data_IF_222826295629
#
_entry.id   IF_222826295629
#
_cell.length_a   1.000
_cell.length_b   1.000
_cell.length_c   1.000
_cell.angle_alpha   90.00
_cell.angle_beta   90.00
_cell.angle_gamma   90.00
#
_symmetry.space_group_name_H-M   'P 1'
#
loop_
_entity.id
_entity.type
_entity.pdbx_description
1 polymer ?
#
# COMPACT_ATOMS: atom_id res chain seq x y z
N UNK A 1 2.19 -12.60 16.71
CA UNK A 1 1.80 -13.11 15.66
C UNK A 1 3.10 -12.47 14.27
N UNK A 2 3.48 -13.56 13.91
CA UNK A 2 4.46 -12.48 12.49
C UNK A 2 3.24 -12.25 11.45
N UNK A 3 3.18 -10.93 10.94
CA UNK A 3 2.37 -10.58 9.49
C UNK A 3 3.46 -10.64 8.58
N UNK A 4 2.44 -11.54 8.00
CA UNK A 4 2.92 -11.91 6.41
C UNK A 4 3.10 -11.00 5.31
N UNK A 5 3.86 -10.30 5.58
CA UNK A 5 3.85 -9.59 3.54
C UNK A 5 4.41 -10.40 2.89
N UNK A 6 3.67 -9.91 1.52
CA UNK A 6 3.57 -10.81 0.29
C UNK A 6 4.59 -10.29 -0.85
N UNK A 7 4.50 -9.15 -0.87
CA UNK A 7 5.42 -8.13 -1.75
C UNK A 7 6.52 -7.60 -0.62
N UNK A 8 8.04 -7.44 -0.88
CA UNK A 8 8.87 -6.31 -0.04
C UNK A 8 9.35 -6.11 -1.36
N UNK A 9 9.26 -4.85 -1.69
CA UNK A 9 9.79 -4.48 -3.07
C UNK A 9 10.99 -3.47 -2.68
N UNK A 10 12.25 -4.12 -2.56
CA UNK A 10 13.23 -3.53 -2.10
C UNK A 10 14.11 -3.07 -3.14
N UNK A 11 14.37 -1.89 -3.30
CA UNK A 11 15.12 -1.08 -4.77
C UNK A 11 16.57 -1.80 -4.36
N UNK A 12 17.23 -2.67 -4.85
CA UNK A 12 18.89 -2.61 -4.95
C UNK A 12 19.10 -1.46 -5.12
N UNK A 13 20.50 -0.91 -4.19
CA UNK A 13 20.79 0.22 -3.64
C UNK A 13 21.45 0.23 -5.30
N UNK A 14 21.10 1.32 -5.88
CA UNK A 14 22.06 1.76 -7.26
C UNK A 14 23.25 1.66 -6.77
N UNK A 15 24.67 0.77 -7.54
CA UNK A 15 25.60 1.23 -7.30
C UNK A 15 25.97 2.33 -8.51
N UNK A 16 26.52 3.69 -7.00
CA UNK A 16 26.32 4.90 -8.43
C UNK A 16 27.43 4.96 -9.09
N UNK A 17 28.48 4.14 -9.86
CA UNK A 17 28.81 3.96 -11.06
C UNK A 17 28.64 2.74 -11.99
N UNK A 18 27.82 3.21 -12.98
CA UNK A 18 28.11 2.87 -14.16
C UNK A 18 26.55 3.38 -15.09
N UNK A 19 27.32 4.39 -16.11
CA UNK A 19 26.37 4.32 -17.54
C UNK A 19 24.60 4.86 -17.50
N UNK A 20 24.38 5.56 -17.86
CA UNK A 20 23.22 6.62 -18.42
C UNK A 20 22.53 5.81 -19.65
N UNK A 21 21.86 4.54 -19.36
CA UNK A 21 21.16 4.58 -20.68
C UNK A 21 19.98 3.65 -20.00
N UNK A 22 19.71 3.65 -18.61
CA UNK A 22 18.53 3.10 -18.01
C UNK A 22 17.67 4.07 -17.81
N UNK A 23 16.38 4.10 -17.80
CA UNK A 23 15.31 5.01 -16.96
C UNK A 23 14.71 5.68 -17.52
N UNK A 24 14.26 6.39 -19.00
CA UNK A 24 13.26 6.92 -18.82
C UNK A 24 12.03 6.42 -18.43
N UNK A 25 11.88 5.10 -18.08
CA UNK A 25 10.28 4.59 -17.69
C UNK A 25 10.08 4.43 -16.29
N UNK A 26 10.87 5.21 -15.32
CA UNK A 26 10.85 4.82 -13.53
C UNK A 26 9.56 6.13 -13.26
N UNK A 27 8.68 6.34 -13.80
CA UNK A 27 8.22 7.88 -13.71
C UNK A 27 6.76 7.89 -13.00
N UNK A 28 6.02 6.62 -12.82
CA UNK A 28 4.40 7.19 -12.64
C UNK A 28 4.08 7.20 -11.11
N UNK A 29 5.17 6.12 -10.00
CA UNK A 29 4.50 6.02 -8.62
C UNK A 29 5.52 5.37 -7.85
N UNK A 30 7.16 5.84 -8.40
CA UNK A 30 8.09 5.99 -7.34
C UNK A 30 8.17 7.04 -6.45
N UNK A 31 7.32 8.11 -6.61
CA UNK A 31 7.47 9.41 -5.67
C UNK A 31 6.10 10.29 -5.38
N UNK A 32 6.10 10.16 -3.82
CA UNK A 32 5.03 10.86 -3.59
C UNK A 32 5.61 12.30 -3.05
N UNK A 33 4.96 13.72 -3.46
CA UNK A 33 5.11 14.66 -2.90
C UNK A 33 4.19 15.20 -2.15
N UNK A 34 4.51 15.05 -0.55
CA UNK A 34 4.16 15.58 0.50
C UNK A 34 4.85 16.83 1.25
N UNK A 35 3.82 17.99 1.26
CA UNK A 35 4.08 19.16 1.66
C UNK A 35 5.45 19.61 1.51
N UNK A 36 5.76 19.40 0.07
CA UNK A 36 7.30 20.08 -0.44
C UNK A 36 8.36 19.13 -0.43
N UNK A 37 8.08 17.95 0.57
CA UNK A 37 9.19 16.78 0.75
C UNK A 37 8.60 15.71 -0.33
N UNK A 38 9.67 15.02 -0.70
CA UNK A 38 9.60 13.84 -1.78
C UNK A 38 9.67 13.00 -1.69
N UNK A 39 8.84 11.75 -1.09
CA UNK A 39 9.41 10.84 -0.72
C UNK A 39 9.32 9.54 -1.83
N UNK A 40 10.11 8.66 -1.74
CA UNK A 40 10.20 7.38 -2.97
C UNK A 40 9.61 6.50 -2.80
N UNK A 41 9.09 5.40 -3.67
CA UNK A 41 8.47 4.16 -3.28
C UNK A 41 9.63 3.52 -2.59
N UNK A 42 9.15 2.95 -1.31
CA UNK A 42 10.18 2.05 -0.86
C UNK A 42 9.41 0.26 -0.92
N UNK A 43 8.37 -0.01 -0.91
CA UNK A 43 8.03 -0.85 -1.02
C UNK A 43 6.24 -0.81 -1.29
N UNK A 44 5.54 -2.40 -1.51
CA UNK A 44 3.93 -2.29 -1.41
C UNK A 44 3.87 -3.52 -0.90
N UNK A 45 2.38 -3.77 -0.21
CA UNK A 45 2.07 -5.16 0.50
C UNK A 45 0.28 -5.52 0.61
N UNK A 46 -0.10 -6.17 0.93
CA UNK A 46 -1.63 -6.37 1.07
C UNK A 46 -1.95 -6.87 2.14
N UNK A 47 -3.18 -6.55 2.84
CA UNK A 47 -3.82 -7.20 3.70
C UNK A 47 -5.34 -7.89 3.82
N UNK A 48 -5.15 -8.99 4.13
CA UNK A 48 -6.61 -9.63 4.00
C UNK A 48 -7.18 -9.83 5.17
N UNK A 49 -8.06 -9.69 5.82
CA UNK A 49 -8.85 -8.11 5.71
C UNK A 49 -7.88 -6.70 5.68
N UNK A 50 -8.81 -5.39 5.05
CA UNK A 50 -8.79 -3.97 5.29
C UNK A 50 -7.61 -3.86 6.65
N UNK A 51 -7.27 -3.36 6.88
CA UNK A 51 -6.74 -2.80 8.27
C UNK A 51 -7.29 -1.42 8.91
N UNK A 52 -7.75 -0.67 7.74
CA UNK A 52 -8.50 0.46 8.10
C UNK A 52 -9.59 -0.18 8.13
N UNK A 53 -10.84 0.72 8.57
CA UNK A 53 -12.37 0.68 8.51
C UNK A 53 -12.90 1.84 8.27
N UNK A 54 -14.06 1.58 7.43
CA UNK A 54 -14.65 2.95 7.34
C UNK A 54 -16.23 2.72 7.81
N UNK A 55 -16.75 3.34 8.73
CA UNK A 55 -18.00 3.50 9.45
C UNK A 55 -18.06 1.84 10.07
N UNK A 56 -17.03 1.40 11.26
CA UNK A 56 -16.67 0.42 11.34
C UNK A 56 -16.62 -1.00 10.87
N UNK A 57 -16.38 -1.11 9.37
CA UNK A 57 -16.75 -2.32 8.59
C UNK A 57 -15.13 -1.99 7.92
N UNK A 58 -14.42 -3.30 7.91
CA UNK A 58 -13.42 -3.96 7.01
C UNK A 58 -14.00 -4.14 5.66
N UNK A 59 -12.77 -3.73 4.65
CA UNK A 59 -12.66 -3.70 3.19
C UNK A 59 -12.63 -5.30 3.16
N UNK A 60 -12.36 -6.23 1.97
CA UNK A 60 -11.84 -7.37 1.32
C UNK A 60 -10.47 -7.18 1.80
N UNK A 61 -9.94 -6.41 1.19
CA UNK A 61 -8.48 -6.63 1.34
C UNK A 61 -8.40 -4.79 1.06
N UNK A 62 -6.78 -5.03 1.51
CA UNK A 62 -6.29 -3.76 1.44
C UNK A 62 -4.55 -3.57 0.89
N UNK A 63 -4.09 -2.79 0.02
CA UNK A 63 -2.31 -2.61 -0.44
C UNK A 63 -2.43 -0.97 0.42
N UNK A 64 -0.92 -1.26 0.95
CA UNK A 64 0.01 -0.53 1.49
C UNK A 64 1.01 0.30 0.34
N UNK A 65 0.75 0.92 -0.43
CA UNK A 65 1.94 1.43 -0.88
C UNK A 65 2.73 2.62 0.33
N UNK A 66 4.31 1.87 0.43
CA UNK A 66 5.07 2.74 1.46
C UNK A 66 5.78 3.21 0.73
N UNK A 67 5.92 5.00 0.95
CA UNK A 67 7.02 5.94 0.48
C UNK A 67 7.70 6.60 1.75
N UNK A 68 9.42 6.34 1.25
CA UNK A 68 10.10 6.63 2.35
C UNK A 68 10.71 8.10 2.02
N UNK A 69 10.95 9.09 3.35
CA UNK A 69 11.59 10.34 2.44
C UNK A 69 13.39 10.05 2.97
N UNK A 70 13.82 10.18 2.48
CA UNK A 70 15.39 9.98 1.95
C UNK A 70 16.23 10.20 3.62
N UNK A 71 15.85 11.50 3.76
CA UNK A 71 16.18 12.51 4.86
C UNK A 71 15.86 12.28 5.69
N UNK A 72 14.79 11.12 6.27
CA UNK A 72 14.29 10.79 7.76
C UNK A 72 13.75 9.79 7.84
N UNK A 73 13.58 9.07 9.15
CA UNK A 73 12.45 7.82 9.33
C UNK A 73 10.91 8.29 9.14
N UNK A 74 10.82 9.32 8.92
CA UNK A 74 9.32 9.58 8.14
C UNK A 74 8.95 8.77 6.64
N UNK A 75 7.39 8.26 6.76
CA UNK A 75 7.05 7.55 5.92
C UNK A 75 5.69 8.29 5.22
N UNK A 76 5.58 8.20 3.93
CA UNK A 76 4.01 8.58 3.89
C UNK A 76 3.22 7.55 3.28
N UNK A 77 1.68 6.54 3.88
CA UNK A 77 1.72 5.62 2.76
C UNK A 77 -0.02 5.95 2.49
N UNK A 78 0.43 5.46 1.33
CA UNK A 78 -0.65 5.29 0.87
C UNK A 78 -2.11 3.70 0.35
N UNK A 79 -3.03 4.06 1.34
CA UNK A 79 -3.91 3.03 1.57
C UNK A 79 -4.89 2.86 0.52
N UNK A 80 -5.44 1.64 -0.26
CA UNK A 80 -6.14 1.56 -0.86
C UNK A 80 -6.99 0.24 -0.66
N UNK A 81 -8.48 0.56 -0.53
CA UNK A 81 -8.93 -0.43 -0.24
C UNK A 81 -10.12 -1.22 -1.23
N UNK A 82 -10.16 -2.84 -1.29
CA UNK A 82 -10.71 -3.11 -2.72
C UNK A 82 -11.79 -4.05 -1.81
N UNK A 83 -12.82 -4.07 -2.61
CA UNK A 83 -14.38 -4.95 -2.39
C UNK A 83 -14.35 -5.98 -3.19
N UNK A 84 -14.98 -7.21 -3.35
CA UNK A 84 -15.33 -8.36 -4.20
C UNK A 84 -15.46 -7.47 -5.35
N UNK A 85 -16.15 -7.68 -6.52
CA UNK A 85 -16.37 -7.11 -7.77
C UNK A 85 -15.74 -7.75 -8.81
N UNK A 86 -15.27 -6.39 -9.85
CA UNK A 86 -14.92 -6.88 -10.84
C UNK A 86 -13.25 -7.11 -11.31
N UNK A 87 -12.77 -8.28 -12.15
CA UNK A 87 -11.54 -8.45 -11.96
C UNK A 87 -10.68 -7.18 -11.75
N UNK A 88 -9.69 -7.00 -11.29
CA UNK A 88 -8.80 -5.75 -11.08
C UNK A 88 -7.50 -6.45 -12.09
N UNK A 89 -6.86 -5.96 -12.73
CA UNK A 89 -5.93 -5.66 -13.65
C UNK A 89 -4.63 -5.92 -13.00
N UNK A 90 -4.54 -5.07 -12.34
CA UNK A 90 -3.00 -4.99 -11.41
C UNK A 90 -2.72 -6.05 -10.70
N UNK A 91 -4.09 -6.63 -10.00
CA UNK A 91 -3.87 -7.80 -8.99
C UNK A 91 -3.54 -9.15 -10.26
N UNK A 92 -4.57 -9.25 -11.11
CA UNK A 92 -4.21 -10.34 -12.43
C UNK A 92 -2.78 -10.30 -13.13
N UNK A 93 -1.98 -9.20 -12.86
CA UNK A 93 -1.07 -8.89 -13.33
C UNK A 93 0.06 -9.65 -12.46
N UNK A 94 0.09 -9.45 -11.18
CA UNK A 94 0.69 -9.85 -10.01
C UNK A 94 0.36 -11.33 -9.95
N UNK A 95 -0.68 -11.63 -10.42
CA UNK A 95 -0.57 -13.00 -10.01
C UNK A 95 -0.17 -14.21 -11.13
N UNK A 96 0.01 -13.80 -12.83
CA UNK A 96 0.50 -14.03 -13.60
C UNK A 96 2.08 -14.37 -13.22
N UNK A 97 2.52 -13.57 -12.45
CA UNK A 97 4.40 -13.81 -12.03
C UNK A 97 3.76 -14.77 -10.59
N UNK A 98 3.25 -15.53 -10.39
CA UNK A 98 2.69 -16.10 -9.27
C UNK A 98 3.37 -15.36 -7.69
N UNK A 99 2.46 -16.04 -6.40
CA UNK A 99 2.43 -15.47 -5.34
C UNK A 99 3.42 -16.28 -4.53
N UNK A 100 3.99 -15.83 -3.81
CA UNK A 100 5.26 -16.30 -2.75
C UNK A 100 4.06 -17.27 -1.83
N UNK A 101 4.70 -18.65 -1.64
CA UNK A 101 4.53 -20.02 -1.42
C UNK A 101 4.21 -19.73 0.18
N UNK A 102 4.84 -19.22 0.59
CA UNK A 102 4.44 -18.84 2.02
C UNK A 102 5.20 -17.31 2.73
N UNK A 103 4.81 -17.04 3.96
CA UNK A 103 5.28 -15.87 4.58
C UNK A 103 7.13 -15.85 4.55
N UNK A 104 8.00 -14.79 3.99
CA UNK A 104 9.12 -14.68 3.63
C UNK A 104 10.12 -15.15 2.50
N UNK A 105 9.05 -16.03 1.34
CA UNK A 105 9.61 -16.19 0.36
C UNK A 105 9.15 -15.06 -0.34
N UNK A 106 10.29 -14.92 -1.56
CA UNK A 106 10.07 -13.76 -2.37
C UNK A 106 10.01 -14.35 -3.76
N UNK A 107 9.08 -13.59 -4.50
CA UNK A 107 8.81 -13.50 -6.20
C UNK A 107 9.85 -12.92 -6.63
N UNK A 108 10.25 -12.75 -7.66
CA UNK A 108 11.00 -12.07 -8.51
C UNK A 108 10.07 -11.38 -9.45
N UNK A 109 9.74 -10.37 -9.57
CA UNK A 109 9.06 -9.60 -10.70
C UNK A 109 9.57 -8.35 -11.07
N UNK A 110 10.29 -8.48 -12.29
CA UNK A 110 10.82 -7.32 -13.05
C UNK A 110 10.17 -6.07 -12.69
N UNK A 111 11.15 -5.07 -11.66
CA UNK A 111 10.22 -3.62 -11.25
C UNK A 111 9.79 -3.07 -12.45
N UNK A 112 9.97 -3.50 -14.07
CA UNK A 112 9.70 -2.50 -15.05
C UNK A 112 7.91 -3.00 -15.71
N UNK A 113 7.90 -4.01 -14.94
CA UNK A 113 6.33 -4.55 -15.17
C UNK A 113 5.43 -4.51 -13.92
N UNK A 114 5.81 -4.13 -12.26
CA UNK A 114 4.61 -3.18 -11.97
C UNK A 114 4.67 -2.13 -11.69
N UNK A 115 3.69 -1.44 -11.95
CA UNK A 115 3.45 0.17 -11.83
C UNK A 115 1.83 0.18 -10.59
N UNK A 116 2.63 0.21 -9.63
CA UNK A 116 1.91 0.21 -8.03
C UNK A 116 0.89 1.36 -8.57
N UNK A 117 1.02 2.55 -9.19
CA UNK A 117 -0.40 3.29 -9.89
C UNK A 117 -1.48 2.80 -10.26
N UNK A 118 -1.01 1.99 -10.63
CA UNK A 118 -2.28 1.25 -11.66
C UNK A 118 -3.34 0.22 -10.45
N UNK A 119 -2.78 0.39 -9.05
CA UNK A 119 -3.66 -0.39 -8.21
C UNK A 119 -4.54 0.78 -7.55
N UNK A 120 -4.03 2.24 -7.84
CA UNK A 120 -4.48 2.94 -6.74
C UNK A 120 -6.16 3.73 -8.00
N UNK A 121 -7.06 4.15 -7.21
CA UNK A 121 -8.02 4.76 -7.64
C UNK A 121 -7.31 6.17 -7.81
N UNK A 122 -9.03 7.10 -7.49
CA UNK A 122 -8.74 8.56 -7.08
C UNK A 122 -7.87 9.26 -6.24
N UNK A 123 -6.32 9.36 -6.59
CA UNK A 123 -5.52 9.88 -5.91
C UNK A 123 -5.51 11.26 -5.29
N UNK A 124 -7.03 12.01 -5.87
CA UNK A 124 -7.09 13.46 -5.52
C UNK A 124 -8.23 13.40 -4.38
N UNK A 125 -8.89 12.49 -3.83
CA UNK A 125 -10.03 12.18 -2.88
C UNK A 125 -9.40 10.92 -1.31
N UNK A 126 -9.32 11.70 -0.37
CA UNK A 126 -8.74 10.24 0.46
C UNK A 126 -8.95 11.21 2.04
N UNK A 127 -8.57 10.27 2.68
CA UNK A 127 -8.45 10.38 4.38
C UNK A 127 -7.02 10.80 4.57
N UNK A 128 -6.60 11.80 5.61
CA UNK A 128 -5.18 11.59 5.83
C UNK A 128 -5.27 11.69 7.39
N UNK A 129 -4.10 11.21 8.29
CA UNK A 129 -4.05 11.32 9.57
C UNK A 129 -2.38 11.00 9.51
N UNK A 130 -1.73 11.45 10.84
CA UNK A 130 -0.99 11.19 11.53
C UNK A 130 -1.19 9.75 12.34
N UNK A 131 -0.16 8.71 12.18
CA UNK A 131 -0.19 7.59 12.46
C UNK A 131 1.28 6.55 12.51
N UNK A 132 0.93 5.24 12.59
CA UNK A 132 1.98 4.70 12.88
C UNK A 132 2.20 3.50 11.53
N UNK A 133 3.33 2.37 11.68
CA UNK A 133 3.61 1.17 11.21
C UNK A 133 2.65 0.27 11.76
N UNK A 134 2.01 -0.48 11.11
CA UNK A 134 1.17 -1.07 11.58
C UNK A 134 2.18 -2.74 11.96
N UNK A 135 3.22 -3.04 11.37
CA UNK A 135 3.95 -3.89 12.21
C UNK A 135 5.27 -3.75 13.04
N UNK A 136 5.30 -4.56 13.85
CA UNK A 136 6.55 -3.96 14.73
C UNK A 136 7.59 -3.11 14.53
N UNK A 137 8.07 -2.36 15.31
CA UNK A 137 7.99 -1.96 16.24
C UNK A 137 6.47 -0.44 15.99
N UNK A 138 6.22 -0.57 15.43
CA UNK A 138 5.15 0.17 15.33
C UNK A 138 5.23 1.84 15.22
N UNK A 139 6.69 2.41 14.73
CA UNK A 139 7.21 3.29 14.92
C UNK A 139 5.97 4.38 14.19
N UNK A 140 5.88 5.54 14.84
CA UNK A 140 4.86 6.65 14.55
C UNK A 140 5.47 7.60 13.51
N UNK A 141 6.21 7.50 12.91
CA UNK A 141 6.29 8.37 12.22
C UNK A 141 5.90 7.90 10.82
N UNK A 142 4.65 8.01 10.29
CA UNK A 142 3.86 7.57 8.97
C UNK A 142 3.07 8.82 8.92
N UNK A 143 2.12 9.35 7.94
CA UNK A 143 1.76 9.72 7.51
C UNK A 143 0.61 9.10 6.59
N UNK A 144 -0.37 9.07 6.83
CA UNK A 144 -1.40 8.01 6.21
C UNK A 144 -2.25 8.86 5.38
N UNK A 145 -2.67 8.20 3.76
CA UNK A 145 -2.97 8.40 3.15
C UNK A 145 -4.20 7.50 2.05
N UNK A 146 -5.73 7.28 2.87
CA UNK A 146 -6.53 6.15 2.28
C UNK A 146 -7.37 6.77 1.58
N UNK A 147 -7.35 6.09 0.42
CA UNK A 147 -8.24 6.52 -0.96
C UNK A 147 -9.48 6.07 -0.08
N UNK A 148 -10.28 7.40 -1.34
CA UNK A 148 -12.06 7.12 -0.67
C UNK A 148 -12.55 6.23 -1.80
N UNK A 149 -12.15 5.69 -2.75
CA UNK A 149 -12.89 4.99 -3.58
C UNK A 149 -12.38 3.55 -3.40
N UNK A 150 -12.79 2.77 -3.33
CA UNK A 150 -12.66 1.49 -3.54
C UNK A 150 -12.67 0.51 -5.07
N UNK A 151 -11.36 0.35 -4.72
CA UNK A 151 -10.67 -0.64 -6.01
C UNK A 151 -11.24 -1.76 -5.70
N UNK A 152 -12.00 -2.64 -7.36
CA UNK A 152 -12.48 -4.09 -6.64
C UNK A 152 -12.22 -5.37 -7.34
N UNK A 153 -11.72 -6.66 -7.16
CA UNK A 153 -10.99 -7.67 -7.40
C UNK A 153 -11.91 -8.56 -7.47
N UNK A 154 -11.84 -9.46 -8.40
CA UNK A 154 -12.73 -10.77 -8.40
C UNK A 154 -12.72 -11.29 -7.07
N UNK A 155 -13.53 -12.47 -6.46
CA UNK A 155 -13.41 -13.43 -5.54
C UNK A 155 -12.26 -14.19 -5.95
N UNK A 156 -11.93 -14.88 -6.76
CA UNK A 156 -11.15 -15.45 -7.65
C UNK A 156 -9.39 -15.46 -6.97
N UNK A 157 -9.08 -13.51 -7.36
CA UNK A 157 -8.41 -13.03 -7.03
C UNK A 157 -8.55 -12.70 -5.54
N UNK A 158 -9.23 -12.58 -4.99
CA UNK A 158 -8.95 -12.59 -3.05
C UNK A 158 -8.77 -13.72 -2.94
N UNK A 159 -9.20 -14.92 -3.38
CA UNK A 159 -9.57 -16.38 -2.27
C UNK A 159 -7.79 -16.69 -2.84
N UNK A 160 -7.02 -16.19 -3.83
CA UNK A 160 -5.72 -16.60 -4.32
C UNK A 160 -5.16 -15.85 -3.03
N UNK A 161 -5.41 -14.50 -2.63
CA UNK A 161 -4.15 -13.65 -1.63
C UNK A 161 -4.98 -14.22 -0.19
N UNK A 162 -5.82 -14.50 -0.09
CA UNK A 162 -6.03 -15.33 1.35
C UNK A 162 -5.72 -16.49 1.39
N UNK A 163 -5.53 -17.30 0.75
CA UNK A 163 -4.92 -18.77 0.83
C UNK A 163 -3.57 -18.47 1.39
N UNK A 164 -2.70 -17.14 0.99
CA UNK A 164 -1.54 -17.43 1.71
C UNK A 164 -1.39 -16.75 2.41
N UNK A 165 -1.98 -15.71 2.84
CA UNK A 165 -1.83 -14.50 3.83
C UNK A 165 -2.59 -14.64 5.29
N UNK A 166 -4.13 -15.58 5.22
CA UNK A 166 -4.86 -15.63 5.90
C UNK A 166 -5.55 -14.33 6.66
N UNK A 167 -5.34 -13.95 7.73
CA UNK A 167 -5.57 -12.70 8.40
C UNK A 167 -4.70 -12.05 8.53
N UNK A 168 -4.15 -11.32 8.07
CA UNK A 168 -2.46 -10.51 8.47
C UNK A 168 -2.96 -9.04 9.08
N UNK A 169 -4.11 -8.81 9.07
CA UNK A 169 -4.55 -7.43 9.57
C UNK A 169 -4.48 -7.18 11.22
N UNK A 170 -3.54 -5.99 11.32
CA UNK A 170 -4.10 -6.01 12.82
C UNK A 170 -5.11 -5.39 13.27
N UNK A 171 -5.51 -5.68 14.67
CA UNK A 171 -6.51 -4.67 15.16
C UNK A 171 -6.68 -3.28 15.01
N UNK A 172 -7.96 -3.10 14.65
CA UNK A 172 -7.73 -1.49 15.05
C UNK A 172 -7.46 -0.65 16.12
N UNK A 173 -6.53 0.31 16.24
CA UNK A 173 -6.06 1.23 17.38
C UNK A 173 -7.43 2.58 17.41
N UNK A 174 -7.23 2.59 18.77
CA UNK A 174 -7.74 4.02 19.59
C UNK A 174 -7.60 4.93 18.52
N UNK A 175 -8.25 5.87 18.37
CA UNK A 175 -7.62 6.92 17.58
C UNK A 175 -7.00 8.13 18.12
N UNK A 176 -7.36 8.11 19.88
CA UNK A 176 -6.05 8.79 20.32
C UNK A 176 -6.63 10.22 19.71
N UNK A 177 -7.04 10.94 19.97
CA UNK A 177 -7.53 12.23 19.68
C UNK A 177 -6.84 12.97 18.46
N UNK A 178 -6.21 11.81 17.76
CA UNK A 178 -5.77 12.35 16.18
C UNK A 178 -7.16 12.77 15.37
N UNK A 179 -6.66 14.10 14.39
CA UNK A 179 -7.84 14.66 13.68
C UNK A 179 -7.07 14.02 12.62
N UNK A 180 -8.33 13.05 12.06
CA UNK A 180 -8.77 12.74 10.22
C UNK A 180 -8.96 13.54 9.34
N UNK A 181 -8.57 13.74 8.26
CA UNK A 181 -8.89 15.17 7.83
C UNK A 181 -8.91 14.76 5.95
N UNK A 182 -10.39 14.58 5.62
CA UNK A 182 -10.33 14.33 4.29
C UNK A 182 -10.81 15.23 3.16
N UNK A 183 -10.43 15.38 2.17
CA UNK A 183 -10.62 16.02 1.12
C UNK A 183 -11.83 16.23 0.15
N UNK A 184 -12.83 15.50 1.04
CA UNK A 184 -14.36 15.90 0.42
C UNK A 184 -15.03 16.70 1.35
N UNK A 185 -14.19 17.72 2.44
CA UNK A 185 -14.43 18.48 3.21
C UNK A 185 -15.05 17.99 4.14
N UNK A 186 -15.08 18.27 5.13
CA UNK A 186 -15.92 17.80 6.63
C UNK A 186 -17.43 16.93 6.27
N UNK A 187 -17.34 15.96 6.17
CA UNK A 187 -18.02 14.64 6.52
C UNK A 187 -18.43 14.69 7.81
N UNK A 188 -20.06 15.19 8.44
CA UNK A 188 -20.09 15.95 9.75
C UNK A 188 -20.53 14.10 9.74
N UNK A 189 -20.08 12.91 10.02
CA UNK A 189 -20.41 12.01 10.34
C UNK A 189 -20.97 12.21 12.46
N UNK A 190 -22.81 12.47 12.30
CA UNK A 190 -23.25 12.28 13.23
C UNK A 190 -23.22 10.61 13.60
#
# INVERSE_FOLDING_TARGET
>A
MSQRTLWDFHPKHADSKRNSLACSMHRRVESLTVNGVVYGLSQFHFHTLSEHTVAGRHAAMELHAVFADPASDNKAVVGQLFVIGKANRFVAELLKHGLPAKSGDEVNVPSQMINVAGALTNTSRYYTYPGSLTTPPCSETVTWFVLHEYAQLSSEQFDAFRHILGNNFRPVQKRNERTIRSTLGEDNDR
#
